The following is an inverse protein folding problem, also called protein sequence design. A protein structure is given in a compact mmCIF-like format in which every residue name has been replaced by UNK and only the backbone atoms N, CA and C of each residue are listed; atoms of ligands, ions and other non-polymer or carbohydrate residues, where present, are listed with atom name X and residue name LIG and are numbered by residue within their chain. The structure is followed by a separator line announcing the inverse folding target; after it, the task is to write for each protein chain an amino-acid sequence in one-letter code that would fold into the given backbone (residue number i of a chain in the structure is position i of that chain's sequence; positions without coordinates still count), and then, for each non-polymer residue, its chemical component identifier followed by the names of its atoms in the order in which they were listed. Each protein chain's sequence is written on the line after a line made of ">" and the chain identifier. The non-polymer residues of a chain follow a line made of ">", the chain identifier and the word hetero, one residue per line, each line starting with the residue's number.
data_IF_333063373646
#
_entry.id   IF_333063373646
#
_cell.length_a   1.000
_cell.length_b   1.000
_cell.length_c   1.000
_cell.angle_alpha   90.00
_cell.angle_beta   90.00
_cell.angle_gamma   90.00
#
_symmetry.space_group_name_H-M   'P 1'
#
loop_
_entity.id
_entity.type
_entity.pdbx_description
1 polymer ?
#
# COMPACT_ATOMS: atom_id res chain seq x y z
N UNK A 1 -36.90 15.69 4.13
CA UNK A 1 -35.95 16.46 4.71
C UNK A 1 -34.89 15.50 3.67
N UNK A 2 -34.52 16.09 2.50
CA UNK A 2 -33.45 15.86 1.64
C UNK A 2 -32.40 16.03 2.07
N UNK A 3 -31.06 14.91 2.17
CA UNK A 3 -29.95 14.74 2.54
C UNK A 3 -28.64 15.69 1.84
N UNK A 4 -27.88 16.50 1.77
CA UNK A 4 -27.28 16.96 1.11
C UNK A 4 -26.69 15.84 -0.13
N UNK A 5 -26.50 15.07 0.63
CA UNK A 5 -25.78 13.84 -0.58
C UNK A 5 -27.35 13.86 -1.67
N UNK A 6 -28.53 13.16 -1.15
CA UNK A 6 -29.39 13.08 -1.56
C UNK A 6 -29.39 14.36 -2.88
N UNK A 7 -29.65 15.89 -2.69
CA UNK A 7 -29.65 16.93 -3.79
C UNK A 7 -28.20 17.35 -4.70
N UNK A 8 -27.65 16.44 -4.16
CA UNK A 8 -26.48 16.14 -4.88
C UNK A 8 -26.59 15.19 -6.26
N UNK A 9 -27.12 13.96 -6.16
CA UNK A 9 -27.46 13.01 -7.07
C UNK A 9 -28.99 12.95 -7.90
N UNK A 10 -30.09 13.92 -6.84
CA UNK A 10 -30.75 14.65 -8.00
C UNK A 10 -30.86 15.37 -9.25
N UNK A 11 -29.07 15.84 -9.37
CA UNK A 11 -29.08 17.12 -10.18
C UNK A 11 -28.34 16.10 -11.23
N UNK A 12 -27.82 15.03 -11.21
CA UNK A 12 -27.53 14.19 -12.16
C UNK A 12 -28.24 13.57 -13.55
N UNK A 13 -28.92 14.57 -14.19
CA UNK A 13 -29.42 14.11 -15.60
C UNK A 13 -29.31 13.51 -16.64
N UNK A 14 -28.05 12.74 -16.32
CA UNK A 14 -27.44 12.28 -17.51
C UNK A 14 -26.70 11.14 -16.64
N UNK A 15 -26.19 9.79 -18.07
CA UNK A 15 -25.44 8.75 -17.53
C UNK A 15 -24.06 9.38 -17.75
N UNK A 16 -23.42 10.42 -18.43
CA UNK A 16 -21.86 10.49 -18.05
C UNK A 16 -21.68 11.03 -16.73
N UNK A 17 -22.72 12.14 -15.89
CA UNK A 17 -22.15 12.86 -15.22
C UNK A 17 -22.31 11.61 -14.13
N UNK A 18 -23.43 10.34 -13.78
CA UNK A 18 -23.42 9.62 -13.23
C UNK A 18 -22.10 8.85 -12.88
N UNK A 19 -21.17 8.38 -14.50
CA UNK A 19 -20.30 7.66 -14.45
C UNK A 19 -19.09 7.76 -13.89
N UNK A 20 -19.08 9.42 -14.12
CA UNK A 20 -17.79 10.38 -13.29
C UNK A 20 -17.43 10.26 -12.42
N UNK A 21 -18.91 10.42 -11.49
CA UNK A 21 -18.90 10.34 -10.38
C UNK A 21 -18.78 8.94 -9.42
N UNK A 22 -18.83 8.29 -10.20
CA UNK A 22 -18.64 6.64 -9.86
C UNK A 22 -16.62 6.51 -10.08
N UNK A 23 -16.25 7.14 -11.06
CA UNK A 23 -15.08 7.19 -11.09
C UNK A 23 -14.24 8.33 -10.28
N UNK A 24 -14.39 9.02 -9.57
CA UNK A 24 -14.26 9.54 -8.51
C UNK A 24 -14.72 8.92 -7.66
N UNK A 25 -15.46 8.23 -6.74
CA UNK A 25 -15.96 7.37 -5.50
C UNK A 25 -14.60 6.24 -5.67
N UNK A 26 -14.74 5.53 -6.78
CA UNK A 26 -13.92 4.16 -7.32
C UNK A 26 -12.32 4.69 -6.79
N UNK A 27 -12.04 5.94 -7.69
CA UNK A 27 -10.45 6.36 -7.31
C UNK A 27 -10.08 6.44 -6.20
N UNK A 28 -10.70 7.39 -5.18
CA UNK A 28 -10.42 8.17 -3.98
C UNK A 28 -10.36 6.53 -3.21
N UNK A 29 -10.95 5.37 -3.21
CA UNK A 29 -11.30 4.23 -2.66
C UNK A 29 -9.92 3.49 -2.82
N UNK A 30 -9.90 3.56 -3.88
CA UNK A 30 -8.33 2.72 -4.54
C UNK A 30 -7.04 3.50 -4.06
N UNK A 31 -6.96 4.97 -4.13
CA UNK A 31 -6.14 5.75 -3.30
C UNK A 31 -6.17 5.18 -2.06
N UNK A 32 -6.77 5.46 -1.30
CA UNK A 32 -6.85 4.87 0.16
C UNK A 32 -6.63 3.43 0.63
N UNK A 33 -6.96 2.86 -0.03
CA UNK A 33 -6.47 1.33 -0.17
C UNK A 33 -4.79 1.24 -0.48
N UNK A 34 -4.69 1.96 -1.61
CA UNK A 34 -2.78 1.88 -1.80
C UNK A 34 -2.21 2.75 -1.07
N UNK A 35 -2.78 3.82 -0.48
CA UNK A 35 -1.96 4.68 0.71
C UNK A 35 -1.51 3.66 1.87
N UNK A 36 -2.91 2.91 2.30
CA UNK A 36 -2.89 1.68 3.40
C UNK A 36 -1.82 1.25 3.56
N UNK A 37 -1.98 -0.30 1.91
CA UNK A 37 -0.84 -0.81 1.90
C UNK A 37 0.40 -0.23 2.14
N UNK A 38 1.05 0.92 0.86
CA UNK A 38 2.22 1.34 1.33
C UNK A 38 2.50 1.78 2.59
N UNK A 39 1.56 2.30 3.09
CA UNK A 39 1.74 2.43 4.59
C UNK A 39 2.31 1.50 5.22
N UNK A 40 1.76 0.37 5.37
CA UNK A 40 1.93 -0.75 6.17
C UNK A 40 3.37 -1.47 5.61
N UNK A 41 3.26 -1.26 4.41
CA UNK A 41 5.07 -1.69 4.14
C UNK A 41 6.61 -1.32 4.90
N UNK A 42 6.14 0.24 4.34
CA UNK A 42 7.43 1.31 4.50
C UNK A 42 7.59 1.04 6.32
N UNK A 43 6.37 0.71 7.07
CA UNK A 43 6.14 0.79 8.40
C UNK A 43 6.54 -1.15 8.92
N UNK A 44 6.78 -1.67 8.25
CA UNK A 44 6.71 -3.09 9.16
C UNK A 44 8.28 -3.42 8.95
N UNK A 45 8.45 -3.60 10.30
CA UNK A 45 9.74 -4.07 10.81
C UNK A 45 9.77 -5.50 11.60
N UNK A 46 11.17 -5.91 11.36
CA UNK A 46 11.33 -7.44 12.35
C UNK A 46 11.78 -7.73 13.18
N UNK A 47 11.02 -7.40 14.49
CA UNK A 47 11.94 -7.88 15.86
C UNK A 47 13.34 -8.62 15.86
N UNK A 48 13.98 -8.02 17.24
CA UNK A 48 15.09 -8.89 16.73
C UNK A 48 15.17 -10.70 17.18
N UNK A 49 15.83 -11.22 16.66
CA UNK A 49 15.42 -12.90 17.15
C UNK A 49 14.23 -13.25 16.93
N UNK A 50 13.33 -12.93 16.08
CA UNK A 50 11.55 -13.24 15.23
C UNK A 50 12.39 -14.19 14.19
N UNK A 51 11.01 -14.81 13.23
CA UNK A 51 11.59 -15.48 12.18
C UNK A 51 11.78 -14.67 10.97
N UNK A 52 12.26 -14.76 10.08
CA UNK A 52 13.26 -13.87 9.06
C UNK A 52 12.01 -14.72 8.28
N UNK A 53 11.71 -16.02 8.23
CA UNK A 53 10.76 -16.58 6.56
C UNK A 53 9.16 -15.73 7.35
N UNK A 54 8.87 -15.77 8.55
CA UNK A 54 7.62 -15.33 8.86
C UNK A 54 7.64 -13.67 8.23
N UNK A 55 8.51 -12.99 8.59
CA UNK A 55 8.88 -12.12 8.02
C UNK A 55 9.13 -11.35 6.72
N UNK A 56 9.56 -12.51 6.14
CA UNK A 56 9.51 -12.50 4.96
C UNK A 56 8.19 -12.59 3.82
N UNK A 57 7.68 -13.67 4.15
CA UNK A 57 6.32 -13.51 3.48
C UNK A 57 5.01 -12.90 3.57
N UNK A 58 5.36 -12.37 5.09
CA UNK A 58 4.40 -10.51 5.13
C UNK A 58 5.32 -9.86 4.29
N UNK A 59 5.86 -9.17 3.96
CA UNK A 59 6.43 -8.42 3.09
C UNK A 59 6.38 -8.66 1.69
N UNK A 60 6.55 -10.01 1.41
CA UNK A 60 6.51 -10.69 -0.03
C UNK A 60 4.76 -10.12 -0.38
N UNK A 61 3.48 -10.88 0.41
CA UNK A 61 2.24 -10.06 0.67
C UNK A 61 2.17 -9.01 0.55
N UNK A 62 2.57 -7.85 0.87
CA UNK A 62 2.65 -6.63 0.75
C UNK A 62 2.61 -5.88 -0.83
N UNK A 63 4.52 -6.74 -1.13
CA UNK A 63 4.78 -6.30 -2.41
C UNK A 63 3.64 -6.72 -3.54
N UNK A 64 3.33 -7.91 -3.42
CA UNK A 64 2.01 -8.23 -4.32
C UNK A 64 0.79 -7.86 -4.02
N UNK A 65 0.17 -7.27 -3.29
CA UNK A 65 -0.84 -6.31 -2.45
C UNK A 65 -0.29 -5.05 -3.38
N UNK A 66 0.68 -4.47 -3.66
CA UNK A 66 1.33 -3.40 -3.95
C UNK A 66 1.34 -3.00 -5.61
N UNK A 67 1.37 -4.09 -6.13
CA UNK A 67 1.66 -4.53 -7.64
C UNK A 67 0.21 -4.66 -8.29
N UNK A 68 -0.37 -5.16 -7.48
CA UNK A 68 -1.86 -5.33 -7.69
C UNK A 68 -2.87 -4.09 -7.75
N UNK A 69 -2.36 -3.13 -6.91
CA UNK A 69 -2.94 -2.10 -6.45
C UNK A 69 -2.29 -1.03 -7.35
N UNK A 70 -1.27 -1.20 -8.60
CA UNK A 70 -0.51 -0.47 -9.05
C UNK A 70 0.01 0.76 -8.45
N UNK A 71 1.02 0.63 -7.19
CA UNK A 71 1.68 1.51 -6.68
C UNK A 71 2.52 2.08 -7.22
N UNK A 72 3.17 1.59 -8.34
CA UNK A 72 4.02 2.23 -8.97
C UNK A 72 5.66 2.75 -8.59
N UNK A 73 6.04 1.61 -7.52
CA UNK A 73 7.40 1.74 -6.92
C UNK A 73 7.80 0.73 -8.09
N UNK A 74 9.31 1.20 -8.11
CA UNK A 74 10.12 0.26 -9.11
C UNK A 74 11.19 -1.02 -7.76
N UNK A 75 11.44 -1.40 -8.45
CA UNK A 75 11.73 -3.19 -8.09
C UNK A 75 12.83 -3.00 -6.91
N UNK A 76 13.56 -1.89 -7.24
CA UNK A 76 14.32 -1.58 -6.26
C UNK A 76 14.10 -0.90 -4.71
N UNK A 77 13.33 -0.53 -4.90
CA UNK A 77 12.69 -0.26 -3.72
C UNK A 77 12.01 -0.58 -2.83
N UNK A 78 11.05 -1.78 -3.49
CA UNK A 78 10.91 -2.74 -2.88
C UNK A 78 11.85 -3.74 -2.11
N UNK A 79 13.48 -3.66 -2.75
CA UNK A 79 14.27 -4.72 -2.23
C UNK A 79 14.70 -3.62 -1.08
N UNK A 80 15.09 -2.45 -1.34
CA UNK A 80 15.39 -2.08 -0.34
C UNK A 80 14.53 -1.61 0.90
N UNK A 81 13.60 -1.57 1.00
CA UNK A 81 12.07 -1.05 2.13
C UNK A 81 12.48 -2.88 2.85
N UNK A 82 12.43 -3.80 1.94
CA UNK A 82 12.62 -4.99 2.36
C UNK A 82 14.11 -5.31 3.57
N UNK A 83 14.91 -5.51 3.02
CA UNK A 83 16.29 -4.76 3.36
C UNK A 83 16.85 -3.83 4.91
N UNK A 84 16.06 -3.22 4.76
CA UNK A 84 15.50 -2.04 5.65
C UNK A 84 14.55 -2.19 7.16
N UNK A 85 13.67 -3.50 6.39
CA UNK A 85 12.67 -3.93 7.81
C UNK A 85 13.72 -4.89 8.34
N UNK A 86 14.50 -6.05 8.08
CA UNK A 86 15.99 -6.46 9.11
C UNK A 86 16.30 -6.21 9.99
N UNK A 87 16.19 -6.78 11.22
CA UNK A 87 16.59 -6.08 12.40
C UNK A 87 18.20 -6.07 12.30
N UNK A 88 19.14 -5.22 13.20
CA UNK A 88 20.66 -4.58 12.97
C UNK A 88 21.37 -6.24 13.08
N UNK A 89 21.19 -7.18 13.87
CA UNK A 89 21.76 -8.59 13.71
C UNK A 89 22.04 -9.26 11.90
N UNK A 90 21.23 -8.57 10.94
CA UNK A 90 20.99 -9.04 9.68
C UNK A 90 21.89 -7.58 8.73
N UNK A 91 22.28 -7.13 9.41
CA UNK A 91 23.16 -5.84 8.81
C UNK A 91 23.97 -6.71 7.68
N UNK A 92 23.92 -6.48 6.31
CA UNK A 92 25.01 -6.77 5.38
C UNK A 92 26.53 -6.23 5.60
N UNK A 93 26.32 -4.94 6.47
CA UNK A 93 27.53 -4.03 6.44
C UNK A 93 28.62 -4.61 7.83
N UNK A 94 27.49 -5.51 8.78
CA UNK A 94 28.49 -5.92 9.61
C UNK A 94 29.36 -7.38 9.65
N UNK A 95 29.14 -7.91 8.65
CA UNK A 95 29.26 -9.25 8.39
C UNK A 95 31.03 -8.88 7.63
N UNK A 96 31.39 -7.92 7.45
CA UNK A 96 33.10 -7.72 6.59
C UNK A 96 33.84 -7.42 7.87
N UNK A 97 33.80 -7.57 9.15
CA UNK A 97 34.57 -7.35 10.03
C UNK A 97 35.05 -8.44 11.63
N UNK A 98 35.31 -9.72 10.05
CA UNK A 98 35.76 -11.01 10.99
C UNK A 98 36.19 -11.94 9.83
#
# INVERSE_FOLDING_TARGET
>A
MTNKIQKQYDRLEDVPSIMLRMKDVYAVSHRHIRYAATKAFFRTKMAEGSSVQSHGVKMLSLVEKLEDLKAGLENDTYIDVILQSLPPSYDPSLLTTI
#
